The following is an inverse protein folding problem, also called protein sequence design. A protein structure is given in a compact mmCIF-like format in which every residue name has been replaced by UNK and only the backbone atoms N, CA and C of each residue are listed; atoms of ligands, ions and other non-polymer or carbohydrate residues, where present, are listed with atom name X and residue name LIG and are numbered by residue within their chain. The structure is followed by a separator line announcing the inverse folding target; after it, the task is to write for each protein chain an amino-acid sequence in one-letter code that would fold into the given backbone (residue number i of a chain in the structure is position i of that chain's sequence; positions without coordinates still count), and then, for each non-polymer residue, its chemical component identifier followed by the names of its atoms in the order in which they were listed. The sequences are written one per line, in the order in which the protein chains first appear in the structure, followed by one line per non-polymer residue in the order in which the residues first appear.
data_IF_721171989503
#
_entry.id   IF_721171989503
#
_cell.length_a   1.000
_cell.length_b   1.000
_cell.length_c   1.000
_cell.angle_alpha   90.00
_cell.angle_beta   90.00
_cell.angle_gamma   90.00
#
_symmetry.space_group_name_H-M   'P 1'
#
loop_
_entity.id
_entity.type
_entity.pdbx_description
1 polymer ?
#
# COMPACT_ATOMS: atom_id res chain seq x y z
N UNK A 1 -13.93 -36.48 24.67
CA UNK A 1 -12.47 -36.46 24.07
C UNK A 1 -12.49 -35.15 22.98
N UNK A 2 -12.67 -34.06 23.27
CA UNK A 2 -12.58 -33.11 22.68
C UNK A 2 -12.00 -33.12 21.05
N UNK A 3 -12.47 -33.64 19.99
CA UNK A 3 -11.98 -33.19 18.93
C UNK A 3 -11.51 -31.82 18.99
N UNK A 4 -10.03 -31.24 19.53
CA UNK A 4 -9.46 -30.09 18.78
C UNK A 4 -9.36 -29.91 17.30
N UNK A 5 -9.87 -29.53 17.00
CA UNK A 5 -9.39 -29.44 15.07
C UNK A 5 -8.59 -28.44 15.44
N UNK A 6 -7.53 -29.37 14.69
CA UNK A 6 -5.71 -28.85 14.77
C UNK A 6 -5.94 -27.40 13.63
N UNK A 7 -5.78 -26.25 13.46
CA UNK A 7 -6.02 -25.37 12.50
C UNK A 7 -4.29 -25.32 12.15
N UNK A 8 -3.90 -25.22 10.98
CA UNK A 8 -2.77 -24.98 10.50
C UNK A 8 -2.82 -23.75 9.45
N UNK A 9 -1.45 -22.99 10.14
CA UNK A 9 -1.81 -21.84 9.48
C UNK A 9 0.14 -21.63 8.71
N UNK A 10 0.38 -21.13 7.58
CA UNK A 10 1.71 -20.86 7.07
C UNK A 10 2.26 -19.17 7.13
N UNK A 11 3.17 -18.95 7.39
CA UNK A 11 3.65 -17.98 7.42
C UNK A 11 3.70 -17.15 6.29
N UNK A 12 3.22 -15.96 5.67
CA UNK A 12 3.32 -15.34 4.83
C UNK A 12 4.89 -14.72 4.15
N UNK A 13 5.82 -14.57 5.42
CA UNK A 13 6.53 -14.19 4.79
C UNK A 13 7.87 -15.37 5.24
N UNK A 14 8.08 -16.37 5.85
CA UNK A 14 8.76 -17.14 5.90
C UNK A 14 8.33 -18.94 5.27
N UNK A 15 7.38 -19.11 5.57
CA UNK A 15 6.74 -20.65 4.88
C UNK A 15 6.70 -21.45 5.77
N UNK A 16 6.94 -21.23 6.69
CA UNK A 16 6.70 -21.93 7.93
C UNK A 16 5.01 -22.58 8.53
N UNK A 17 5.35 -23.38 8.96
CA UNK A 17 3.37 -23.73 8.81
C UNK A 17 3.72 -23.73 10.46
N UNK A 18 3.03 -23.21 11.26
CA UNK A 18 2.56 -23.63 12.99
C UNK A 18 1.23 -23.80 12.65
N UNK A 19 0.96 -24.38 13.69
CA UNK A 19 -0.02 -24.89 14.50
C UNK A 19 -0.37 -23.70 15.40
N UNK A 20 -1.51 -23.12 15.14
CA UNK A 20 -2.57 -21.97 15.74
C UNK A 20 -3.08 -23.06 16.99
N UNK A 21 -2.42 -22.44 18.36
CA UNK A 21 -2.92 -22.52 19.92
C UNK A 21 -4.03 -21.81 19.68
N UNK A 22 -5.38 -22.36 20.86
CA UNK A 22 -6.58 -21.51 21.22
C UNK A 22 -5.94 -20.18 21.97
N UNK A 23 -5.46 -19.00 21.04
CA UNK A 23 -5.66 -18.07 21.36
C UNK A 23 -6.69 -17.10 22.21
N UNK A 24 -6.20 -16.67 23.59
CA UNK A 24 -6.83 -15.51 24.39
C UNK A 24 -7.31 -14.41 23.31
N UNK A 25 -8.43 -13.42 24.46
CA UNK A 25 -9.30 -12.64 23.81
C UNK A 25 -8.12 -11.19 23.96
N UNK A 26 -7.94 -10.68 23.27
CA UNK A 26 -6.20 -9.46 23.32
C UNK A 26 -4.82 -10.24 23.22
N UNK A 27 -4.07 -11.53 22.37
CA UNK A 27 -3.77 -12.03 22.31
C UNK A 27 -2.76 -11.84 21.02
N UNK A 28 -1.84 -12.47 20.64
CA UNK A 28 -1.21 -12.13 19.06
C UNK A 28 -0.52 -13.82 18.79
N UNK A 29 -0.75 -14.49 17.90
CA UNK A 29 -0.11 -15.63 17.92
C UNK A 29 1.33 -14.86 16.85
N UNK A 30 2.61 -15.24 16.95
CA UNK A 30 3.18 -14.80 16.19
C UNK A 30 4.41 -16.45 15.27
N UNK A 31 4.63 -16.35 14.51
CA UNK A 31 5.50 -17.31 13.95
C UNK A 31 6.91 -17.65 14.72
N UNK A 32 6.90 -18.93 15.10
CA UNK A 32 8.12 -19.06 15.47
C UNK A 32 9.21 -19.05 15.47
N UNK A 33 9.34 -18.99 14.19
CA UNK A 33 10.45 -19.03 12.67
C UNK A 33 11.21 -17.62 12.51
N UNK A 34 10.30 -16.31 12.24
CA UNK A 34 10.80 -15.24 11.91
C UNK A 34 9.66 -14.18 12.78
N UNK A 35 8.86 -14.34 13.97
CA UNK A 35 8.14 -13.59 14.69
C UNK A 35 7.03 -12.81 14.05
N UNK A 36 6.77 -12.62 13.10
CA UNK A 36 5.54 -12.39 12.33
C UNK A 36 4.70 -12.74 12.56
N UNK A 37 3.37 -11.54 12.88
CA UNK A 37 2.23 -12.03 13.53
C UNK A 37 0.94 -12.55 12.24
N UNK A 38 0.73 -13.95 13.00
CA UNK A 38 -0.22 -14.71 12.27
C UNK A 38 -1.54 -14.26 12.09
N UNK A 39 -2.24 -14.37 13.40
CA UNK A 39 -3.60 -13.42 13.95
C UNK A 39 -3.56 -12.98 14.95
N UNK A 40 -4.39 -12.01 15.55
CA UNK A 40 -4.90 -11.70 16.33
C UNK A 40 -6.26 -11.99 16.95
N UNK A 41 -6.88 -12.01 18.42
CA UNK A 41 -8.09 -12.17 18.88
C UNK A 41 -8.76 -10.87 19.10
N UNK A 42 -9.31 -10.08 18.78
CA UNK A 42 -9.93 -8.91 19.26
C UNK A 42 -11.07 -9.22 19.87
N UNK A 43 -11.31 -8.40 21.26
CA UNK A 43 -12.02 -8.62 22.27
C UNK A 43 -13.71 -8.02 21.54
N UNK A 44 -13.81 -7.41 20.62
CA UNK A 44 -14.78 -6.96 20.31
C UNK A 44 -14.87 -6.64 18.61
N UNK A 45 -14.15 -7.83 17.88
CA UNK A 45 -14.32 -8.03 16.46
C UNK A 45 -15.15 -7.56 15.66
N UNK A 46 -16.40 -7.82 15.97
CA UNK A 46 -17.35 -7.17 14.88
C UNK A 46 -17.83 -5.72 15.67
N UNK A 47 -18.42 -5.50 16.64
CA UNK A 47 -18.39 -4.02 16.91
C UNK A 47 -17.48 -3.21 16.32
N UNK A 48 -16.23 -3.37 16.44
CA UNK A 48 -14.97 -1.85 16.45
C UNK A 48 -14.88 -1.88 14.92
N UNK A 49 -15.02 -3.43 13.59
CA UNK A 49 -14.99 -3.58 12.60
C UNK A 49 -16.38 -2.58 12.04
N UNK A 50 -17.36 -2.60 12.92
CA UNK A 50 -18.50 -2.05 12.28
C UNK A 50 -18.16 -0.66 12.07
N UNK A 51 -17.77 -0.24 13.76
CA UNK A 51 -18.19 1.62 14.23
C UNK A 51 -16.60 2.38 13.71
N UNK A 52 -15.61 1.51 13.57
CA UNK A 52 -14.64 2.26 12.68
C UNK A 52 -14.94 2.75 11.13
N UNK A 53 -15.41 1.44 10.67
CA UNK A 53 -15.73 1.77 9.24
C UNK A 53 -16.29 2.83 8.42
N UNK A 54 -18.00 2.93 9.51
CA UNK A 54 -18.69 3.73 9.90
C UNK A 54 -18.17 5.24 9.92
N UNK A 55 -17.55 5.43 10.74
CA UNK A 55 -16.79 6.72 11.46
C UNK A 55 -16.10 7.06 10.73
N UNK A 56 -15.51 6.14 9.29
CA UNK A 56 -14.45 6.46 8.46
C UNK A 56 -15.10 6.69 7.15
N UNK A 57 -16.12 6.39 7.03
CA UNK A 57 -17.12 6.74 5.68
C UNK A 57 -17.88 8.21 6.17
N UNK A 58 -18.11 8.39 7.37
CA UNK A 58 -19.03 9.78 8.11
C UNK A 58 -17.87 10.85 7.62
N UNK A 59 -16.47 10.42 7.99
CA UNK A 59 -15.39 11.33 8.00
C UNK A 59 -15.03 11.96 6.78
N UNK A 60 -14.99 10.78 5.89
CA UNK A 60 -14.41 10.67 4.16
C UNK A 60 -15.51 12.13 3.90
N UNK A 61 -17.54 12.15 3.75
CA UNK A 61 -18.11 12.54 3.32
C UNK A 61 -18.07 13.93 4.04
N UNK A 62 -17.53 14.35 4.78
CA UNK A 62 -17.29 15.50 5.75
C UNK A 62 -16.30 16.03 4.89
N UNK A 63 -15.14 15.23 4.81
CA UNK A 63 -13.95 15.65 3.88
C UNK A 63 -14.17 16.08 2.61
N UNK A 64 -15.02 15.79 1.72
CA UNK A 64 -15.71 16.05 0.94
C UNK A 64 -16.21 17.23 0.50
N UNK A 65 -17.05 17.48 1.62
CA UNK A 65 -18.13 18.70 1.70
C UNK A 65 -17.60 19.92 1.77
N UNK A 66 -16.54 20.37 2.90
CA UNK A 66 -16.54 21.53 2.84
C UNK A 66 -14.77 21.99 1.97
N UNK A 67 -14.45 22.93 2.06
CA UNK A 67 -13.13 23.62 1.79
C UNK A 67 -12.05 22.66 2.32
N UNK A 68 -11.24 22.21 1.66
CA UNK A 68 -9.53 21.68 2.29
C UNK A 68 -8.99 22.57 3.12
N UNK A 69 -8.68 23.75 2.04
CA UNK A 69 -7.35 24.75 2.25
C UNK A 69 -8.44 25.91 1.34
N UNK A 70 -7.64 26.85 2.04
CA UNK A 70 -8.11 28.33 1.75
C UNK A 70 -6.32 29.20 1.32
N UNK A 71 -6.02 29.49 0.26
CA UNK A 71 -4.90 30.97 -0.05
C UNK A 71 -5.06 31.77 -0.39
N UNK A 72 -4.78 33.17 0.40
CA UNK A 72 -4.86 34.55 -0.58
C UNK A 72 -3.67 34.87 -0.64
N UNK A 73 -3.21 35.34 -2.57
CA UNK A 73 -2.44 36.39 -2.99
C UNK A 73 -2.76 37.59 -3.25
N UNK A 74 -2.67 38.44 -2.86
CA UNK A 74 -2.64 39.73 -2.92
C UNK A 74 -4.06 40.33 -3.07
N UNK A 75 -4.55 39.82 -2.05
CA UNK A 75 -6.06 39.87 -1.60
C UNK A 75 -6.84 39.35 -2.37
N UNK A 76 -6.85 38.22 -3.50
CA UNK A 76 -7.58 37.20 -4.01
C UNK A 76 -7.65 35.90 -2.94
N UNK A 77 -8.77 35.94 -2.35
CA UNK A 77 -9.23 33.91 -2.08
C UNK A 77 -9.69 33.35 -2.63
N UNK A 78 -9.12 32.47 -3.11
CA UNK A 78 -9.23 31.17 -3.68
C UNK A 78 -9.24 29.69 -2.47
N UNK A 79 -10.62 29.14 -2.44
CA UNK A 79 -10.84 27.98 -1.88
C UNK A 79 -10.77 26.81 -2.69
N UNK A 80 -10.30 25.60 -2.25
CA UNK A 80 -10.02 24.45 -3.00
C UNK A 80 -10.69 23.13 -2.22
N UNK A 81 -11.21 22.55 -2.83
CA UNK A 81 -12.22 21.57 -2.34
C UNK A 81 -11.39 20.35 -3.21
N UNK A 82 -11.09 19.30 -2.23
CA UNK A 82 -10.57 17.98 -2.76
C UNK A 82 -10.61 17.16 -4.16
N UNK A 83 -12.25 17.41 -4.51
CA UNK A 83 -12.80 16.55 -5.56
C UNK A 83 -12.17 18.00 -6.59
N UNK A 84 -12.60 19.21 -6.72
CA UNK A 84 -12.11 19.90 -7.61
C UNK A 84 -10.67 20.47 -7.96
N UNK A 85 -9.81 19.94 -7.07
CA UNK A 85 -8.37 19.58 -7.03
C UNK A 85 -8.29 18.56 -8.37
N UNK A 86 -8.85 16.90 -8.25
CA UNK A 86 -8.45 16.22 -8.91
C UNK A 86 -9.25 16.06 -10.34
N UNK A 87 -10.36 17.10 -10.14
CA UNK A 87 -10.80 17.58 -11.74
C UNK A 87 -10.34 18.64 -12.28
N UNK A 88 -9.33 19.84 -12.18
CA UNK A 88 -8.80 20.64 -12.35
C UNK A 88 -7.59 20.20 -13.31
N UNK A 89 -7.02 19.05 -12.20
CA UNK A 89 -6.12 18.49 -12.84
C UNK A 89 -6.30 17.51 -13.99
N UNK A 90 -7.38 16.69 -14.11
CA UNK A 90 -8.31 16.69 -15.73
C UNK A 90 -8.19 17.41 -16.33
N UNK A 91 -8.86 17.91 -16.49
CA UNK A 91 -9.20 19.00 -17.61
C UNK A 91 -7.18 19.62 -17.81
N UNK A 92 -6.80 20.06 -16.94
CA UNK A 92 -5.86 20.21 -17.68
C UNK A 92 -4.33 19.69 -18.60
N UNK A 93 -5.05 18.52 -18.81
CA UNK A 93 -4.10 17.84 -20.07
C UNK A 93 -3.23 16.13 -19.04
N UNK A 94 -3.97 16.53 -18.10
CA UNK A 94 -3.28 15.77 -17.18
C UNK A 94 -3.91 14.82 -16.43
N UNK A 95 -5.03 14.03 -17.25
CA UNK A 95 -6.14 13.41 -16.71
C UNK A 95 -5.16 11.96 -15.85
N UNK A 96 -4.23 11.79 -16.51
CA UNK A 96 -3.11 10.23 -15.47
C UNK A 96 -3.30 10.58 -13.87
N UNK A 97 -2.60 11.92 -14.05
CA UNK A 97 -2.35 12.50 -12.27
C UNK A 97 -3.71 12.65 -11.85
N UNK A 98 -5.13 13.24 -12.36
CA UNK A 98 -5.83 13.35 -11.86
C UNK A 98 -6.72 12.31 -11.36
N UNK A 99 -6.82 11.25 -12.19
CA UNK A 99 -7.03 9.64 -12.17
C UNK A 99 -6.20 9.10 -10.87
N UNK A 100 -5.11 9.30 -11.28
CA UNK A 100 -4.97 8.76 -9.78
C UNK A 100 -4.78 9.16 -8.68
N UNK A 101 -4.81 10.44 -8.37
CA UNK A 101 -5.22 11.12 -7.51
C UNK A 101 -6.48 11.11 -6.83
N UNK A 102 -7.50 10.76 -7.48
CA UNK A 102 -9.15 10.63 -7.38
C UNK A 102 -9.16 9.53 -7.00
N UNK A 103 -8.49 8.24 -7.45
CA UNK A 103 -8.79 6.82 -7.31
C UNK A 103 -8.18 6.31 -6.45
N UNK A 104 -6.80 6.79 -5.46
CA UNK A 104 -5.87 6.77 -4.60
C UNK A 104 -6.35 7.18 -2.99
N UNK A 105 -7.28 8.48 -3.20
CA UNK A 105 -7.10 9.07 -2.25
C UNK A 105 -8.55 9.16 -1.94
N UNK A 106 -9.60 9.18 -2.76
CA UNK A 106 -11.18 9.03 -2.57
C UNK A 106 -11.68 7.48 -2.58
N UNK A 107 -11.56 7.38 -4.20
CA UNK A 107 -12.28 6.00 -4.62
C UNK A 107 -12.27 4.87 -3.93
N UNK A 108 -10.52 4.50 -3.99
CA UNK A 108 -10.13 3.35 -3.21
C UNK A 108 -10.42 2.98 -2.06
N UNK A 109 -9.95 3.85 -1.24
CA UNK A 109 -10.73 3.97 0.57
C UNK A 109 -11.97 4.51 0.62
N UNK A 110 -12.93 4.42 -0.24
CA UNK A 110 -14.14 4.86 0.11
C UNK A 110 -14.60 3.45 -0.17
N UNK A 111 -14.64 2.38 -1.43
CA UNK A 111 -14.85 1.70 -1.38
C UNK A 111 -14.26 0.59 -0.77
N UNK A 112 -13.27 0.58 0.12
CA UNK A 112 -12.20 -0.50 0.92
C UNK A 112 -13.00 -0.22 2.45
N UNK A 113 -13.40 0.80 2.80
CA UNK A 113 -13.97 1.19 3.58
C UNK A 113 -15.66 0.68 3.96
N UNK A 114 -16.10 0.93 2.78
CA UNK A 114 -17.91 0.04 2.35
C UNK A 114 -17.67 -1.32 2.54
N UNK A 115 -16.80 -2.16 1.65
CA UNK A 115 -15.95 -3.22 1.65
C UNK A 115 -16.37 -4.23 3.09
N UNK A 116 -15.23 -3.19 4.11
CA UNK A 116 -15.30 -3.76 5.62
C UNK A 116 -16.51 -4.10 5.83
N UNK A 117 -17.23 -2.65 6.30
CA UNK A 117 -18.45 -2.56 6.70
C UNK A 117 -19.80 -3.35 6.34
N UNK A 118 -19.64 -4.13 5.49
CA UNK A 118 -20.55 -5.10 4.51
C UNK A 118 -20.01 -6.34 4.94
N UNK A 119 -18.77 -6.48 4.79
CA UNK A 119 -18.54 -7.87 5.62
C UNK A 119 -18.07 -8.18 6.97
N UNK A 120 -17.65 -7.35 7.72
CA UNK A 120 -17.95 -7.60 9.46
C UNK A 120 -19.79 -7.43 9.87
N UNK A 121 -20.12 -6.71 8.96
CA UNK A 121 -22.35 -7.05 9.14
C UNK A 121 -22.46 -8.55 8.69
N UNK A 122 -21.99 -8.95 7.34
CA UNK A 122 -22.30 -10.16 6.84
C UNK A 122 -21.70 -11.33 7.87
N UNK A 123 -20.67 -10.84 8.45
CA UNK A 123 -19.49 -12.13 9.27
C UNK A 123 -20.28 -11.76 10.72
N UNK A 124 -21.19 -10.97 11.42
CA UNK A 124 -21.63 -11.09 12.71
C UNK A 124 -23.07 -11.46 12.13
N UNK A 125 -23.67 -11.19 10.81
CA UNK A 125 -24.92 -12.68 10.90
C UNK A 125 -24.59 -13.80 10.43
N UNK A 126 -23.46 -14.54 9.86
CA UNK A 126 -23.03 -15.47 9.53
C UNK A 126 -22.80 -16.58 11.30
N UNK A 127 -21.98 -15.55 12.05
CA UNK A 127 -22.20 -16.20 13.42
C UNK A 127 -23.32 -16.33 14.35
N UNK A 128 -24.60 -15.57 14.19
CA UNK A 128 -25.71 -15.51 14.41
C UNK A 128 -26.74 -16.68 13.45
N UNK A 129 -26.05 -17.62 12.83
CA UNK A 129 -26.64 -18.72 12.04
C UNK A 129 -27.80 -18.04 10.79
N UNK A 130 -28.11 -16.73 10.67
CA UNK A 130 -29.22 -16.49 10.30
C UNK A 130 -28.82 -16.39 8.20
N UNK A 131 -27.58 -17.37 7.44
CA UNK A 131 -27.36 -16.99 6.45
C UNK A 131 -27.84 -18.12 5.32
N UNK A 132 -28.19 -17.55 4.29
CA UNK A 132 -28.74 -18.34 3.60
C UNK A 132 -27.22 -18.31 2.16
N UNK A 133 -27.15 -19.88 1.69
CA UNK A 133 -25.61 -20.08 1.03
C UNK A 133 -25.16 -19.39 -0.05
N UNK A 134 -26.06 -19.01 -0.60
CA UNK A 134 -25.95 -17.74 -2.00
C UNK A 134 -25.28 -16.23 -1.44
N UNK A 135 -25.10 -16.21 -0.08
CA UNK A 135 -24.58 -14.73 0.44
C UNK A 135 -23.00 -15.04 0.90
N UNK A 136 -22.56 -16.09 0.68
CA UNK A 136 -21.33 -16.81 1.12
C UNK A 136 -20.46 -16.72 -0.41
N UNK A 137 -20.62 -17.14 -1.64
CA UNK A 137 -20.03 -16.64 -2.82
C UNK A 137 -20.27 -15.36 -2.86
N UNK A 138 -20.65 -14.14 -2.75
CA UNK A 138 -20.26 -13.08 -2.87
C UNK A 138 -19.53 -12.42 -1.83
N UNK A 139 -19.96 -12.60 -0.69
CA UNK A 139 -18.63 -12.29 0.43
C UNK A 139 -17.08 -13.07 0.57
N UNK A 140 -17.34 -13.78 -0.47
CA UNK A 140 -15.50 -14.39 -0.58
C UNK A 140 -15.32 -13.64 -2.15
N UNK A 141 -16.15 -13.15 -2.85
CA UNK A 141 -15.09 -12.30 -3.71
C UNK A 141 -15.60 -11.20 -3.25
N UNK A 142 -16.26 -10.62 -2.41
CA UNK A 142 -15.73 -8.85 -1.72
C UNK A 142 -14.23 -9.24 -1.14
N UNK A 143 -14.62 -10.12 -0.24
CA UNK A 143 -12.98 -10.38 0.65
C UNK A 143 -12.06 -10.54 -0.36
N UNK A 144 -12.00 -11.19 -1.48
CA UNK A 144 -10.68 -11.22 -2.63
C UNK A 144 -10.15 -9.83 -3.36
N UNK A 145 -11.29 -8.95 -3.43
CA UNK A 145 -11.20 -7.98 -4.14
C UNK A 145 -10.52 -6.70 -2.78
N UNK A 146 -11.29 -7.05 -1.29
CA UNK A 146 -10.75 -6.06 -0.47
C UNK A 146 -8.93 -6.34 -0.30
N UNK A 147 -8.30 -7.62 -0.33
CA UNK A 147 -7.15 -7.54 0.34
C UNK A 147 -6.11 -7.74 -1.22
N UNK A 148 -6.83 -7.39 -2.36
CA UNK A 148 -6.28 -7.00 -3.43
C UNK A 148 -6.08 -5.03 -3.53
N UNK A 149 -7.02 -4.66 -3.19
CA UNK A 149 -7.09 -2.99 -3.08
C UNK A 149 -6.42 -2.81 -1.78
N UNK A 150 -6.07 -3.88 -0.70
CA UNK A 150 -5.30 -2.80 0.73
C UNK A 150 -4.16 -2.27 0.11
N UNK A 151 -3.33 -3.12 -0.71
CA UNK A 151 -1.48 -2.47 -1.04
C UNK A 151 -1.31 -1.02 -1.66
N UNK A 152 -2.77 -0.59 -2.25
CA UNK A 152 -3.30 0.56 -2.98
C UNK A 152 -3.85 2.23 -2.25
N UNK A 153 -4.03 1.68 -1.26
CA UNK A 153 -4.37 2.78 -0.33
C UNK A 153 -3.32 3.34 0.43
N UNK A 154 -3.19 4.94 0.10
CA UNK A 154 -2.33 5.73 0.34
C UNK A 154 -2.88 6.89 0.97
N UNK A 155 -3.94 7.21 1.36
CA UNK A 155 -4.13 8.20 2.10
C UNK A 155 -3.40 8.81 3.45
N UNK A 156 -3.19 7.96 3.69
CA UNK A 156 -1.66 8.33 4.83
C UNK A 156 -0.51 9.20 4.14
N UNK A 157 -0.12 8.55 3.23
CA UNK A 157 0.97 9.27 2.00
C UNK A 157 0.19 10.67 1.73
N UNK A 158 -0.59 10.52 1.34
CA UNK A 158 -1.31 11.87 0.41
C UNK A 158 -1.72 13.04 1.83
N UNK A 159 -1.68 12.76 2.87
CA UNK A 159 -1.55 13.91 4.31
C UNK A 159 -0.51 14.06 4.30
N UNK A 160 0.63 13.40 3.97
CA UNK A 160 1.86 13.94 4.33
C UNK A 160 2.31 14.78 3.07
N UNK A 161 2.08 14.10 1.75
CA UNK A 161 2.28 15.10 0.57
C UNK A 161 1.59 16.24 0.73
N UNK A 162 0.46 16.46 1.14
CA UNK A 162 -0.83 17.78 1.20
C UNK A 162 0.38 18.91 2.86
N UNK A 163 1.05 18.37 3.61
CA UNK A 163 1.58 19.05 4.94
C UNK A 163 3.12 19.52 3.87
N UNK A 164 3.70 18.73 3.38
CA UNK A 164 5.05 18.60 2.39
C UNK A 164 4.49 20.31 1.25
N UNK A 165 3.61 19.91 0.90
CA UNK A 165 3.12 20.77 0.04
C UNK A 165 2.65 22.50 0.65
N UNK A 166 1.95 22.47 1.87
CA UNK A 166 1.27 23.73 2.62
C UNK A 166 2.92 24.53 3.13
N UNK A 167 3.78 23.84 3.29
CA UNK A 167 5.14 24.28 3.86
C UNK A 167 5.63 25.20 2.93
N UNK A 168 5.63 24.15 1.38
CA UNK A 168 6.42 25.35 0.46
C UNK A 168 5.38 26.42 -0.24
N UNK A 169 3.84 26.05 -0.04
CA UNK A 169 3.71 27.39 -0.52
C UNK A 169 3.33 28.45 0.42
N UNK A 170 3.78 28.35 1.73
CA UNK A 170 3.69 28.97 3.16
C UNK A 170 4.75 29.62 2.62
N UNK A 171 5.53 29.58 2.10
CA UNK A 171 6.70 31.01 2.16
C UNK A 171 6.44 31.85 0.88
N UNK A 172 5.27 31.69 0.06
CA UNK A 172 4.97 32.54 -1.52
C UNK A 172 3.43 33.01 -0.42
N UNK A 173 2.77 32.24 0.08
CA UNK A 173 1.49 32.85 0.23
C UNK A 173 0.70 32.47 1.31
N UNK A 174 -0.13 33.55 2.20
CA UNK A 174 -0.94 33.51 2.87
C UNK A 174 -1.30 31.93 3.08
N UNK A 175 -1.51 31.25 3.85
CA UNK A 175 -2.52 29.67 3.49
C UNK A 175 -2.94 29.55 4.98
N UNK A 176 -4.10 29.08 4.74
CA UNK A 176 -5.36 28.88 6.12
C UNK A 176 -5.54 27.11 5.63
N UNK A 177 -5.82 26.44 6.50
CA UNK A 177 -6.74 25.41 6.53
C UNK A 177 -7.82 25.30 6.45
N UNK A 178 -8.74 24.49 6.08
CA UNK A 178 -10.15 24.82 6.37
C UNK A 178 -10.80 23.06 6.78
N UNK A 179 -11.78 23.49 7.55
CA UNK A 179 -12.46 22.24 8.29
C UNK A 179 -12.52 20.66 7.64
N UNK A 180 -12.29 21.09 6.32
CA UNK A 180 -12.27 19.24 5.17
C UNK A 180 -10.48 18.68 5.80
N UNK A 181 -9.70 19.77 5.89
CA UNK A 181 -8.63 18.85 6.27
C UNK A 181 -8.63 18.55 7.36
N UNK A 182 -9.06 19.29 8.72
CA UNK A 182 -8.66 18.30 9.80
C UNK A 182 -9.76 16.90 10.22
N UNK A 183 -10.76 16.80 9.42
CA UNK A 183 -11.94 16.00 9.22
C UNK A 183 -11.07 14.39 8.08
N UNK A 184 -10.21 14.95 7.32
CA UNK A 184 -9.47 14.05 6.13
C UNK A 184 -8.17 13.57 7.53
N UNK A 185 -7.82 14.77 8.14
CA UNK A 185 -7.20 13.58 8.81
C UNK A 185 -7.28 12.84 9.86
N UNK A 186 -9.06 13.48 10.80
CA UNK A 186 -9.43 12.00 11.00
C UNK A 186 -9.67 11.14 9.93
N UNK A 187 -10.01 11.12 9.04
CA UNK A 187 -10.21 10.27 8.23
C UNK A 187 -9.07 9.20 7.84
N UNK A 188 -7.81 9.47 7.85
CA UNK A 188 -6.58 9.32 7.45
C UNK A 188 -5.91 8.21 8.73
N UNK A 189 -6.87 8.60 10.22
CA UNK A 189 -6.21 8.19 11.59
C UNK A 189 -7.06 7.09 11.43
N UNK A 190 -8.66 7.21 11.30
CA UNK A 190 -9.39 5.97 11.67
C UNK A 190 -8.86 4.62 10.04
N UNK A 191 -8.68 4.95 8.89
CA UNK A 191 -8.30 4.12 8.25
C UNK A 191 -7.45 3.74 8.15
N UNK A 192 -6.05 4.21 8.68
CA UNK A 192 -5.05 3.28 9.14
C UNK A 192 -5.41 2.30 10.15
N UNK A 193 -5.81 2.68 11.56
CA UNK A 193 -6.51 1.55 12.81
C UNK A 193 -7.50 0.91 11.82
N UNK A 194 -7.98 0.89 10.83
CA UNK A 194 -8.57 -0.33 10.06
C UNK A 194 -8.16 -1.37 9.50
N UNK A 195 -6.85 -0.54 9.05
CA UNK A 195 -6.52 -1.33 7.63
C UNK A 195 -5.32 -2.45 8.90
N UNK A 196 -4.78 -1.59 10.08
CA UNK A 196 -3.79 -2.30 11.13
C UNK A 196 -4.74 -3.25 11.90
N UNK A 197 -6.29 -3.38 12.08
CA UNK A 197 -7.17 -3.82 12.94
C UNK A 197 -7.53 -4.90 12.11
N UNK A 198 -7.79 -5.36 10.67
CA UNK A 198 -8.41 -5.89 10.31
C UNK A 198 -7.91 -7.41 10.48
N UNK A 199 -8.16 -8.71 10.68
CA UNK A 199 -7.37 -9.78 10.51
C UNK A 199 -7.86 -10.74 9.92
N UNK A 200 -7.07 -11.48 8.42
CA UNK A 200 -7.65 -11.63 7.11
C UNK A 200 -7.72 -12.88 7.31
N UNK A 201 -6.94 -13.53 8.68
CA UNK A 201 -7.27 -15.09 9.41
C UNK A 201 -9.22 -15.46 9.51
N UNK A 202 -8.79 -14.59 10.21
CA UNK A 202 -10.34 -14.29 11.70
C UNK A 202 -11.62 -14.20 10.20
N UNK A 203 -11.43 -12.95 9.43
CA UNK A 203 -12.69 -12.58 8.42
C UNK A 203 -12.74 -13.86 7.78
N UNK A 204 -12.06 -14.88 6.91
CA UNK A 204 -12.03 -15.55 5.87
C UNK A 204 -12.51 -17.10 7.01
N UNK A 205 -12.40 -17.36 8.12
CA UNK A 205 -12.71 -18.01 8.88
C UNK A 205 -14.60 -18.26 8.92
N UNK A 206 -15.24 -16.96 8.62
CA UNK A 206 -16.52 -16.96 8.80
C UNK A 206 -17.23 -17.06 7.84
N UNK A 207 -16.15 -17.22 6.34
CA UNK A 207 -17.06 -17.20 5.26
C UNK A 207 -16.70 -18.61 4.46
N UNK A 208 -15.93 -19.32 5.26
CA UNK A 208 -15.16 -20.62 4.60
C UNK A 208 -14.31 -20.83 5.37
N UNK A 209 -14.83 -22.11 6.45
CA UNK A 209 -13.27 -22.64 6.98
C UNK A 209 -12.51 -23.41 6.92
N UNK A 210 -11.69 -23.81 6.93
CA UNK A 210 -10.65 -24.38 6.19
C UNK A 210 -10.76 -26.11 6.54
N UNK A 211 -10.41 -26.93 5.34
CA UNK A 211 -10.52 -28.23 5.58
C UNK A 211 -9.72 -28.72 6.14
N UNK A 212 -9.47 -30.07 6.65
CA UNK A 212 -8.54 -30.61 7.29
C UNK A 212 -7.69 -31.02 6.65
N UNK A 213 -6.24 -30.46 6.86
CA UNK A 213 -5.03 -31.36 6.44
C UNK A 213 -4.43 -32.53 6.77
N UNK A 214 -4.20 -33.50 5.87
CA UNK A 214 -4.52 -34.68 6.24
C UNK A 214 -2.11 -34.93 6.36
N UNK A 215 -2.17 -34.33 5.25
CA UNK A 215 -0.16 -34.10 4.67
C UNK A 215 0.53 -33.54 5.11
N UNK A 216 0.12 -32.02 6.10
CA UNK A 216 0.82 -31.43 6.52
C UNK A 216 0.93 -31.17 7.82
N UNK A 217 2.27 -31.26 8.44
CA UNK A 217 2.53 -31.24 9.66
C UNK A 217 3.07 -29.70 9.96
N UNK A 218 3.47 -29.66 11.65
CA UNK A 218 4.02 -28.35 12.04
C UNK A 218 5.17 -28.64 11.51
N UNK A 219 6.26 -27.34 11.46
CA UNK A 219 7.56 -27.04 10.59
C UNK A 219 7.81 -27.33 9.50
N UNK A 220 6.41 -27.79 8.73
CA UNK A 220 7.00 -27.44 7.19
C UNK A 220 6.79 -26.29 6.69
N UNK A 221 7.78 -26.45 5.35
CA UNK A 221 7.91 -25.49 4.37
C UNK A 221 7.81 -25.53 3.56
N UNK A 222 7.44 -24.05 2.57
CA UNK A 222 7.61 -24.11 1.32
C UNK A 222 8.33 -24.94 0.28
N UNK A 223 8.91 -25.63 0.64
CA UNK A 223 10.41 -26.42 0.18
C UNK A 223 9.97 -28.23 0.36
N UNK A 224 8.83 -28.47 1.25
CA UNK A 224 8.24 -29.69 1.15
C UNK A 224 8.53 -30.14 0.14
N UNK A 225 7.22 -28.76 -0.62
CA UNK A 225 6.80 -29.15 -2.14
C UNK A 225 5.43 -30.22 -1.67
N UNK A 226 4.57 -30.52 -0.60
CA UNK A 226 3.60 -31.06 -0.04
C UNK A 226 2.33 -30.19 0.27
N UNK A 227 2.50 -28.91 0.17
CA UNK A 227 1.47 -27.93 0.01
C UNK A 227 1.59 -26.17 -0.34
N UNK A 228 0.67 -25.63 -0.74
CA UNK A 228 0.88 -24.42 -1.15
C UNK A 228 0.07 -23.27 -0.54
N UNK A 229 0.59 -22.24 0.26
CA UNK A 229 -0.42 -21.20 0.81
C UNK A 229 -1.06 -20.00 -0.31
N UNK A 230 -1.97 -19.59 0.34
CA UNK A 230 -2.63 -18.49 -0.75
C UNK A 230 -2.21 -17.77 0.00
N UNK A 231 -2.20 -16.64 -0.70
CA UNK A 231 -1.67 -15.12 -0.41
C UNK A 231 -2.94 -14.17 -0.25
N UNK A 232 -4.14 -15.01 -0.46
CA UNK A 232 -5.14 -14.02 -0.45
C UNK A 232 -5.97 -14.48 0.89
N UNK A 233 -5.97 -15.76 1.35
CA UNK A 233 -7.07 -16.00 2.22
C UNK A 233 -6.29 -17.23 3.48
N UNK A 234 -4.94 -17.11 3.32
CA UNK A 234 -4.10 -17.54 4.15
C UNK A 234 -4.22 -19.63 4.07
N UNK A 235 -4.92 -19.63 3.44
CA UNK A 235 -5.39 -21.13 3.42
C UNK A 235 -4.31 -22.18 2.82
N UNK A 236 -4.40 -23.12 3.76
CA UNK A 236 -3.07 -23.95 3.26
C UNK A 236 -3.94 -24.95 2.06
N UNK A 237 -3.07 -25.56 1.04
CA UNK A 237 -4.07 -26.18 0.40
C UNK A 237 -2.63 -27.41 0.17
N UNK A 238 -3.30 -28.24 -0.08
CA UNK A 238 -2.42 -30.21 -0.16
C UNK A 238 -2.05 -30.57 -1.68
N UNK A 239 -1.00 -30.63 -1.84
CA UNK A 239 -0.93 -31.31 -3.36
C UNK A 239 -0.49 -32.29 -3.49
N UNK A 240 -1.27 -33.02 -4.17
CA UNK A 240 -1.08 -35.00 -4.60
C UNK A 240 -0.25 -34.58 -5.13
N UNK A 241 0.84 -35.68 -4.98
CA UNK A 241 1.76 -36.15 -5.51
C UNK A 241 2.02 -36.99 -6.82
N UNK A 242 0.95 -36.97 -7.63
CA UNK A 242 0.89 -37.43 -8.77
C UNK A 242 0.33 -36.50 -9.85
N UNK A 243 -0.01 -35.03 -9.51
CA UNK A 243 -0.43 -34.28 -10.69
C UNK A 243 0.52 -33.04 -10.98
N UNK A 244 1.52 -33.09 -11.65
CA UNK A 244 2.78 -32.25 -12.05
C UNK A 244 2.28 -30.87 -12.80
N UNK A 245 0.37 -30.85 -12.72
CA UNK A 245 -0.02 -29.82 -13.18
C UNK A 245 0.57 -28.37 -12.59
N UNK A 246 1.21 -27.17 -12.95
CA UNK A 246 1.82 -25.82 -12.90
C UNK A 246 0.65 -25.26 -11.85
N UNK A 247 -0.24 -25.35 -12.32
CA UNK A 247 -1.79 -24.64 -11.24
C UNK A 247 -2.12 -25.34 -10.69
N UNK A 248 -2.85 -24.77 -9.28
CA UNK A 248 -3.47 -25.29 -8.05
C UNK A 248 -4.44 -24.29 -8.00
N UNK A 249 -5.67 -24.49 -7.97
CA UNK A 249 -6.69 -23.50 -7.23
C UNK A 249 -6.98 -23.35 -5.63
N UNK A 250 -6.58 -22.59 -5.07
CA UNK A 250 -7.28 -22.51 -3.77
C UNK A 250 -8.74 -23.01 -3.32
N UNK A 251 -8.40 -24.16 -2.62
CA UNK A 251 -9.78 -24.92 -1.79
C UNK A 251 -10.69 -23.74 -1.29
N UNK A 252 -10.39 -22.82 -0.83
CA UNK A 252 -11.48 -21.56 -0.44
C UNK A 252 -11.54 -20.84 -0.86
N UNK A 253 -10.74 -19.75 -1.84
CA UNK A 253 -11.23 -18.60 -2.52
C UNK A 253 -10.84 -18.50 -3.65
N UNK A 254 -10.47 -20.37 -4.24
CA UNK A 254 -10.42 -20.24 -5.81
C UNK A 254 -9.28 -19.41 -6.58
N UNK A 255 -8.71 -19.08 -5.85
CA UNK A 255 -7.68 -18.51 -6.55
C UNK A 255 -6.62 -19.51 -7.07
N UNK A 256 -6.00 -18.75 -8.59
CA UNK A 256 -5.09 -19.77 -8.94
C UNK A 256 -3.52 -19.72 -7.92
N UNK A 257 -3.36 -20.57 -7.75
CA UNK A 257 -1.94 -20.53 -6.96
C UNK A 257 -0.68 -21.70 -7.94
N UNK A 258 -0.12 -20.27 -8.17
CA UNK A 258 1.31 -21.10 -8.75
C UNK A 258 2.20 -21.58 -8.15
N UNK A 259 2.74 -22.72 -8.34
CA UNK A 259 4.04 -23.49 -7.58
C UNK A 259 5.14 -22.73 -7.28
N UNK A 260 5.53 -21.78 -6.11
CA UNK A 260 6.40 -21.29 -6.02
C UNK A 260 7.70 -21.74 -6.99
N UNK A 261 8.07 -20.78 -8.33
CA UNK A 261 9.25 -20.84 -8.53
C UNK A 261 10.23 -20.12 -8.11
N UNK A 262 11.00 -19.90 -7.47
CA UNK A 262 11.87 -18.42 -7.03
C UNK A 262 12.89 -17.83 -8.25
N UNK A 263 13.41 -18.69 -9.58
CA UNK A 263 13.61 -18.06 -10.41
C UNK A 263 12.83 -17.33 -11.09
N UNK A 264 11.64 -17.50 -11.91
CA UNK A 264 11.18 -16.93 -12.65
C UNK A 264 10.28 -15.55 -11.94
N UNK A 265 10.38 -15.73 -10.53
CA UNK A 265 9.72 -14.28 -9.42
C UNK A 265 11.01 -13.98 -9.19
N UNK A 266 12.17 -13.95 -9.01
CA UNK A 266 13.21 -12.99 -9.16
C UNK A 266 13.91 -12.30 -10.78
N UNK A 267 13.36 -12.79 -11.50
CA UNK A 267 13.61 -12.69 -13.27
C UNK A 267 12.53 -11.13 -13.60
N UNK A 268 11.28 -11.58 -12.82
CA UNK A 268 10.30 -10.76 -13.33
C UNK A 268 10.41 -9.13 -12.20
N UNK A 269 11.06 -9.58 -10.69
CA UNK A 269 11.30 -8.80 -9.92
C UNK A 269 12.73 -7.47 -10.48
N UNK A 270 13.57 -8.23 -10.85
CA UNK A 270 15.22 -7.63 -11.68
C UNK A 270 14.44 -6.62 -12.76
N UNK A 271 13.13 -7.56 -14.04
CA UNK A 271 12.75 -6.86 -15.30
C UNK A 271 12.85 -5.71 -14.65
N UNK A 272 11.25 -5.24 -13.78
CA UNK A 272 10.98 -4.31 -13.41
C UNK A 272 11.67 -3.25 -12.86
N UNK A 273 13.04 -3.95 -11.72
CA UNK A 273 13.94 -2.90 -10.97
C UNK A 273 14.23 -2.33 -12.53
N UNK A 274 15.31 -2.93 -12.96
CA UNK A 274 16.02 -2.06 -14.49
C UNK A 274 14.96 -1.10 -15.06
N UNK A 275 13.97 -1.45 -15.34
CA UNK A 275 12.65 -0.56 -15.93
C UNK A 275 12.71 0.59 -15.34
N UNK A 276 12.07 0.11 -13.54
CA UNK A 276 12.75 1.43 -13.06
C UNK A 276 13.61 2.23 -13.12
N UNK A 277 14.69 1.58 -12.79
CA UNK A 277 16.39 2.46 -13.34
C UNK A 277 16.31 3.31 -14.48
N UNK A 278 16.25 2.27 -15.73
CA UNK A 278 15.53 3.34 -16.81
C UNK A 278 14.93 4.45 -16.91
N UNK A 279 13.57 4.41 -16.50
CA UNK A 279 12.73 5.86 -16.24
C UNK A 279 13.23 6.59 -15.17
N UNK A 280 14.21 6.58 -14.35
CA UNK A 280 14.80 6.67 -13.15
C UNK A 280 15.21 8.21 -13.81
N UNK A 281 16.39 7.97 -15.34
CA UNK A 281 16.98 8.83 -15.58
C UNK A 281 16.40 10.09 -16.33
N UNK A 282 15.56 9.86 -16.72
CA UNK A 282 14.62 10.83 -17.90
C UNK A 282 13.55 11.90 -16.52
N UNK A 283 13.25 11.36 -15.37
CA UNK A 283 12.91 11.28 -14.19
C UNK A 283 13.79 12.59 -13.67
N UNK A 284 15.04 12.60 -13.78
CA UNK A 284 15.67 14.12 -12.86
C UNK A 284 16.53 14.86 -14.34
N UNK A 285 16.50 14.39 -15.79
CA UNK A 285 17.05 15.21 -16.43
C UNK A 285 15.88 16.27 -17.13
N UNK A 286 14.61 15.84 -17.31
CA UNK A 286 13.82 16.51 -17.71
C UNK A 286 12.89 17.22 -16.85
N UNK A 287 12.72 18.55 -17.10
CA UNK A 287 11.52 19.57 -15.89
C UNK A 287 10.40 18.85 -15.52
N UNK A 288 10.84 18.84 -14.12
CA UNK A 288 9.48 18.31 -13.57
C UNK A 288 7.89 19.41 -13.53
N UNK A 289 8.41 20.39 -13.06
CA UNK A 289 7.69 21.45 -13.45
C UNK A 289 7.27 22.44 -14.03
N UNK A 290 6.59 23.21 -15.03
CA UNK A 290 6.72 24.66 -15.73
C UNK A 290 6.03 25.49 -14.95
N UNK A 291 7.01 26.48 -14.25
CA UNK A 291 6.09 27.63 -13.63
C UNK A 291 6.17 28.72 -14.67
N UNK A 292 4.84 29.58 -15.33
CA UNK A 292 4.45 30.53 -15.93
C UNK A 292 4.13 31.39 -14.60
N UNK A 293 5.27 32.43 -15.72
CA UNK A 293 4.75 33.98 -14.40
C UNK A 293 4.88 35.38 -15.16
N UNK A 294 3.56 35.95 -15.05
CA UNK A 294 3.81 37.25 -16.16
C UNK A 294 4.33 36.78 -17.43
N UNK A 295 4.14 35.50 -18.22
CA UNK A 295 4.05 35.61 -19.90
C UNK A 295 5.72 34.57 -19.86
N UNK A 296 6.27 34.64 -18.77
CA UNK A 296 7.62 33.68 -19.23
C UNK A 296 7.33 32.29 -18.46
N UNK A 297 7.79 31.23 -19.09
CA UNK A 297 8.38 29.92 -18.75
C UNK A 297 9.29 29.15 -18.68
N UNK A 298 9.48 29.17 -17.14
CA UNK A 298 10.68 28.33 -16.99
C UNK A 298 10.10 26.99 -16.21
N UNK A 299 11.21 26.04 -17.03
CA UNK A 299 11.12 24.61 -16.61
C UNK A 299 12.21 24.25 -15.08
N UNK A 300 11.52 23.63 -14.50
CA UNK A 300 12.67 23.58 -13.26
C UNK A 300 12.52 21.89 -12.94
N UNK A 301 14.07 21.41 -13.10
CA UNK A 301 14.23 19.98 -12.41
C UNK A 301 13.80 19.88 -11.37
N UNK A 302 14.15 18.85 -10.75
CA UNK A 302 13.89 18.35 -8.89
C UNK A 302 15.37 18.72 -8.31
N UNK A 303 16.42 18.26 -9.00
CA UNK A 303 17.64 19.05 -8.39
C UNK A 303 17.83 20.79 -8.45
N UNK A 304 17.42 21.41 -9.44
CA UNK A 304 17.12 22.95 -9.57
C UNK A 304 16.33 23.60 -8.55
N UNK A 305 15.28 22.89 -8.08
CA UNK A 305 14.34 22.90 -7.41
C UNK A 305 15.11 23.29 -5.83
N UNK A 306 15.70 21.86 -5.37
CA UNK A 306 16.28 21.74 -4.35
C UNK A 306 17.33 22.99 -3.88
N UNK A 307 18.08 23.25 -5.17
CA UNK A 307 19.56 24.16 -5.28
C UNK A 307 19.05 25.51 -4.80
N UNK A 308 17.89 25.93 -5.67
CA UNK A 308 17.01 27.32 -5.68
C UNK A 308 16.04 27.51 -4.17
N UNK A 309 15.73 26.27 -3.21
CA UNK A 309 15.30 26.27 -1.98
C UNK A 309 16.81 26.69 -1.12
N UNK A 310 18.25 26.04 -1.12
CA UNK A 310 18.80 26.35 -0.73
C UNK A 310 19.42 27.93 -0.66
N UNK A 311 19.34 27.58 -1.71
CA UNK A 311 20.03 29.57 -1.84
C UNK A 311 18.75 30.47 -1.13
N UNK A 312 17.78 30.30 -1.22
CA UNK A 312 16.42 30.92 -0.87
C UNK A 312 16.54 31.01 1.24
N UNK A 313 17.38 30.03 1.09
CA UNK A 313 17.58 30.32 3.16
C UNK A 313 16.41 29.13 3.74
N UNK A 314 16.09 28.90 2.70
CA UNK A 314 15.01 27.64 3.21
C UNK A 314 15.39 26.04 3.71
N UNK A 315 16.59 26.00 4.45
CA UNK A 315 16.97 24.57 3.82
C UNK A 315 16.47 23.32 4.80
N UNK A 316 15.30 23.45 5.36
CA UNK A 316 14.71 22.36 6.08
C UNK A 316 13.81 21.70 4.73
N UNK A 317 13.02 23.04 3.73
CA UNK A 317 12.72 22.59 2.40
C UNK A 317 13.38 21.66 1.66
N UNK A 318 14.05 22.14 1.42
CA UNK A 318 15.73 21.84 0.53
C UNK A 318 15.44 20.46 1.14
N UNK A 319 16.08 20.01 2.44
CA UNK A 319 16.29 18.53 2.27
C UNK A 319 15.42 17.91 2.70
N UNK A 320 14.22 18.06 2.88
CA UNK A 320 12.55 17.00 2.77
C UNK A 320 12.59 16.72 1.36
N UNK A 321 12.65 17.76 0.62
CA UNK A 321 12.26 17.44 -0.62
C UNK A 321 13.52 16.72 -1.69
N UNK A 322 14.38 16.68 -1.50
CA UNK A 322 16.20 16.07 -1.65
C UNK A 322 16.01 14.55 -1.00
N UNK A 323 15.36 14.18 -0.17
CA UNK A 323 15.51 13.30 0.39
C UNK A 323 14.90 12.26 0.09
N UNK A 324 13.29 13.08 -0.46
CA UNK A 324 12.08 12.12 -0.59
C UNK A 324 12.09 12.22 -2.02
N UNK A 325 12.59 12.91 -2.98
CA UNK A 325 12.47 13.14 -4.48
C UNK A 325 13.96 11.84 -4.91
N UNK A 326 15.32 12.53 -4.27
CA UNK A 326 16.14 11.59 -5.08
C UNK A 326 16.58 10.50 -4.07
N UNK A 327 17.17 10.74 -2.77
CA UNK A 327 17.48 9.62 -1.89
C UNK A 327 16.77 8.47 -1.83
N UNK A 328 15.72 8.89 -1.24
CA UNK A 328 14.77 7.57 -1.06
C UNK A 328 14.56 6.84 -2.20
N UNK A 329 14.56 7.46 -3.31
CA UNK A 329 13.85 6.43 -5.05
C UNK A 329 15.69 5.56 -4.93
N UNK A 330 16.68 6.36 -4.83
CA UNK A 330 17.68 5.88 -4.88
C UNK A 330 18.13 4.69 -3.95
N UNK A 331 18.01 4.73 -2.60
CA UNK A 331 18.37 3.93 -1.56
C UNK A 331 17.35 2.60 -1.98
N UNK A 332 15.92 3.05 -2.48
CA UNK A 332 15.16 1.77 -2.23
C UNK A 332 15.59 0.80 -3.61
N UNK A 333 15.85 1.47 -4.46
CA UNK A 333 16.39 0.88 -5.79
C UNK A 333 17.58 -0.35 -5.34
N UNK A 334 18.93 0.28 -4.82
CA UNK A 334 19.49 -0.39 -3.66
C UNK A 334 19.40 -1.55 -3.22
N UNK A 335 18.56 -1.13 -1.87
CA UNK A 335 17.93 -2.01 -1.59
C UNK A 335 17.08 -3.13 -1.53
N UNK A 336 16.51 -3.05 -2.90
CA UNK A 336 15.48 -3.96 -3.98
C UNK A 336 16.81 -4.68 -4.14
N UNK A 337 17.60 -4.14 -4.94
CA UNK A 337 18.34 -4.77 -5.59
C UNK A 337 19.91 -5.86 -4.79
N UNK A 338 20.29 -5.31 -3.79
CA UNK A 338 20.56 -6.29 -3.12
C UNK A 338 19.68 -7.21 -2.55
N UNK A 339 18.97 -7.02 -2.24
CA UNK A 339 17.76 -7.94 -1.61
C UNK A 339 17.54 -9.21 -2.44
N UNK A 340 17.33 -8.48 -4.00
CA UNK A 340 17.48 -9.93 -4.77
C UNK A 340 18.58 -10.42 -5.36
N UNK A 341 19.94 -9.73 -5.05
CA UNK A 341 20.83 -10.34 -5.43
C UNK A 341 21.55 -11.46 -4.65
N UNK A 342 20.66 -10.90 -2.91
CA UNK A 342 21.05 -11.93 -1.37
C UNK A 342 20.04 -13.33 -1.86
N UNK A 343 18.50 -13.09 -2.09
CA UNK A 343 17.96 -13.85 -2.65
C UNK A 343 18.45 -15.23 -3.50
N UNK A 344 19.08 -14.46 -4.62
CA UNK A 344 19.63 -15.46 -5.77
C UNK A 344 20.88 -16.16 -5.59
N UNK A 345 21.52 -15.57 -4.18
CA UNK A 345 23.14 -16.12 -4.11
C UNK A 345 22.86 -17.15 -2.04
N UNK A 346 21.84 -17.05 -2.05
CA UNK A 346 21.02 -17.77 -0.70
C UNK A 346 20.79 -19.30 -0.68
N UNK A 347 22.19 -19.90 -0.84
CA UNK A 347 22.29 -21.47 -1.17
C UNK A 347 22.55 -21.90 0.91
N UNK A 348 23.11 -20.86 1.86
CA UNK A 348 23.09 -21.65 3.02
C UNK A 348 23.55 -20.33 3.62
N UNK A 349 22.30 -19.77 4.64
CA UNK A 349 22.62 -18.33 5.51
C UNK A 349 21.93 -19.29 6.75
N UNK A 350 23.29 -18.53 7.38
CA UNK A 350 22.66 -18.98 9.21
C UNK A 350 21.30 -18.35 9.22
N UNK A 351 20.59 -18.50 10.61
CA UNK A 351 19.41 -18.19 10.68
C UNK A 351 19.62 -16.49 11.26
N UNK A 352 20.33 -15.85 11.97
CA UNK A 352 20.57 -14.50 11.97
C UNK A 352 20.42 -13.75 10.64
N UNK A 353 21.02 -14.51 9.97
CA UNK A 353 21.43 -13.49 8.88
C UNK A 353 20.36 -13.79 7.98
N UNK A 354 19.11 -14.72 8.12
CA UNK A 354 17.65 -14.64 7.46
C UNK A 354 17.10 -13.41 8.22
N UNK A 355 17.02 -13.38 9.17
CA UNK A 355 16.31 -12.46 10.49
C UNK A 355 16.51 -10.93 9.97
N UNK A 356 17.80 -11.00 9.77
CA UNK A 356 18.17 -9.38 9.54
C UNK A 356 17.63 -9.14 8.24
N UNK A 357 18.02 -10.08 7.20
CA UNK A 357 17.39 -10.36 5.61
C UNK A 357 16.40 -9.69 5.87
N UNK A 358 15.26 -10.35 6.31
CA UNK A 358 13.68 -10.04 6.67
C UNK A 358 13.82 -8.62 7.19
N UNK A 359 14.23 -8.51 8.16
CA UNK A 359 13.93 -6.88 8.47
C UNK A 359 14.02 -5.38 7.57
N UNK A 360 15.49 -5.99 6.70
CA UNK A 360 15.88 -5.04 5.71
C UNK A 360 14.45 -5.22 4.97
N UNK A 361 13.91 -6.16 4.33
CA UNK A 361 12.61 -6.27 3.25
C UNK A 361 11.56 -5.19 4.08
N UNK A 362 11.13 -5.91 5.59
CA UNK A 362 9.86 -4.71 6.18
C UNK A 362 10.04 -3.79 5.64
N UNK A 363 11.65 -3.02 6.32
CA UNK A 363 11.48 -1.69 5.84
C UNK A 363 11.67 -1.13 4.89
N UNK A 364 12.20 -2.04 3.93
CA UNK A 364 11.90 -1.42 2.12
C UNK A 364 10.61 -1.31 1.86
N UNK A 365 9.52 -2.18 1.87
CA UNK A 365 8.10 -2.54 2.27
C UNK A 365 7.62 -1.20 2.46
N UNK A 366 7.56 -0.78 3.73
CA UNK A 366 7.46 0.20 4.42
C UNK A 366 7.70 1.66 3.41
N UNK A 367 9.01 1.65 3.28
CA UNK A 367 9.39 3.13 2.98
C UNK A 367 8.89 3.00 0.92
N UNK A 368 9.07 1.80 0.51
CA UNK A 368 8.68 1.64 -0.80
C UNK A 368 6.89 2.45 -0.52
N UNK A 369 6.00 2.39 0.37
CA UNK A 369 4.65 3.38 0.26
C UNK A 369 4.75 4.89 0.33
N UNK A 370 6.08 4.95 1.11
CA UNK A 370 6.15 7.05 1.10
C UNK A 370 6.83 7.39 0.09
N UNK A 371 7.49 6.77 -0.86
CA UNK A 371 7.92 6.94 -2.40
C UNK A 371 7.26 7.26 -3.05
N UNK A 372 5.72 8.06 -3.08
CA UNK A 372 4.58 8.14 -3.79
C UNK A 372 4.16 9.68 -3.06
N UNK A 373 4.84 10.06 -2.11
CA UNK A 373 4.79 11.70 -1.68
C UNK A 373 5.41 12.66 -2.55
N UNK A 374 6.03 12.20 -3.90
CA UNK A 374 6.43 13.23 -4.42
C UNK A 374 5.21 13.73 -5.59
N UNK A 375 4.61 12.31 -5.90
CA UNK A 375 3.79 12.61 -6.91
C UNK A 375 2.56 13.60 -6.76
N UNK A 376 1.96 13.00 -5.34
CA UNK A 376 1.21 13.87 -4.65
C UNK A 376 1.25 15.38 -4.31
N UNK A 377 2.50 15.52 -3.72
CA UNK A 377 3.26 17.11 -3.72
C UNK A 377 3.29 17.99 -4.95
N UNK A 378 3.63 17.06 -5.98
CA UNK A 378 3.51 17.88 -7.13
C UNK A 378 2.38 18.04 -7.87
N UNK A 379 1.30 16.59 -7.93
CA UNK A 379 -0.45 17.20 -8.43
C UNK A 379 -1.18 18.11 -7.03
N UNK A 380 -0.82 18.55 -6.01
CA UNK A 380 -1.37 19.14 -5.19
C UNK A 380 -1.17 20.66 -5.47
N UNK A 381 0.44 20.77 -5.97
CA UNK A 381 1.05 22.34 -6.20
C UNK A 381 0.53 22.88 -7.99
N UNK A 382 0.25 21.64 -8.52
CA UNK A 382 -0.50 21.72 -9.90
C UNK A 382 -1.99 22.14 -9.50
N UNK A 383 -2.81 21.70 -8.43
CA UNK A 383 -3.86 22.10 -8.02
C UNK A 383 -4.16 23.46 -7.68
N UNK A 384 -2.83 23.58 -6.81
CA UNK A 384 -2.67 24.82 -5.98
C UNK A 384 -2.96 26.32 -6.73
N UNK A 385 -1.78 26.19 -7.52
CA UNK A 385 -1.24 27.79 -8.25
C UNK A 385 -1.43 27.22 -9.65
N UNK A 386 -3.16 27.70 -10.02
CA UNK A 386 -3.47 27.88 -10.97
C UNK A 386 -4.56 29.42 -10.44
N UNK A 387 -3.45 30.30 -10.42
CA UNK A 387 -4.05 31.37 -10.23
C UNK A 387 -4.00 32.33 -11.71
N UNK A 388 -5.82 32.17 -11.98
CA UNK A 388 -5.84 32.88 -13.17
C UNK A 388 -4.92 34.18 -13.94
N UNK A 389 -4.25 34.35 -15.00
CA UNK A 389 -3.41 35.54 -15.48
C UNK A 389 -2.13 35.86 -14.71
N UNK A 390 -1.98 35.15 -13.45
CA UNK A 390 -0.45 35.84 -12.83
C UNK A 390 0.17 34.74 -12.89
N UNK A 391 0.20 33.54 -12.22
CA UNK A 391 1.07 32.22 -11.99
C UNK A 391 0.03 30.99 -12.40
N UNK A 392 0.59 29.94 -12.98
CA UNK A 392 0.23 28.77 -13.53
C UNK A 392 1.23 27.60 -13.07
N UNK A 393 1.16 26.64 -12.57
CA UNK A 393 2.15 25.73 -12.91
C UNK A 393 1.54 24.34 -13.49
N UNK A 394 2.34 24.22 -14.60
CA UNK A 394 2.05 22.56 -15.09
C UNK A 394 2.93 21.57 -14.71
N UNK A 395 2.50 20.57 -14.91
CA UNK A 395 3.42 19.60 -14.69
C UNK A 395 4.43 18.98 -16.30
N UNK A 396 5.57 19.07 -15.90
CA UNK A 396 6.50 18.51 -16.80
C UNK A 396 6.96 16.90 -17.40
N UNK A 397 7.01 16.58 -18.23
CA UNK A 397 7.48 15.19 -18.69
C UNK A 397 8.32 14.29 -17.78
N UNK A 398 9.04 14.62 -16.64
CA UNK A 398 10.02 14.34 -15.41
C UNK A 398 8.70 13.36 -14.52
N UNK A 399 7.86 14.18 -14.16
CA UNK A 399 6.06 13.41 -13.44
C UNK A 399 5.74 12.65 -13.82
N UNK A 400 5.83 12.21 -15.08
CA UNK A 400 5.54 11.18 -15.58
C UNK A 400 6.06 9.96 -15.46
N UNK A 401 7.50 10.10 -15.85
CA UNK A 401 8.74 9.14 -15.34
C UNK A 401 8.87 9.14 -13.99
N UNK A 402 8.75 9.88 -13.27
CA UNK A 402 9.14 9.85 -12.03
C UNK A 402 7.96 9.00 -11.48
N UNK A 403 6.45 9.20 -12.06
CA UNK A 403 5.30 8.62 -11.27
C UNK A 403 5.80 6.94 -11.79
N UNK A 404 6.60 6.42 -13.16
CA UNK A 404 6.37 5.04 -13.92
C UNK A 404 7.75 4.79 -12.81
N UNK A 405 8.58 5.36 -12.17
CA UNK A 405 9.52 4.79 -11.60
C UNK A 405 8.75 4.23 -10.37
N UNK A 406 8.37 5.14 -9.25
CA UNK A 406 7.26 4.79 -8.37
C UNK A 406 6.94 3.55 -8.44
N UNK A 407 6.09 3.16 -9.39
CA UNK A 407 5.18 2.50 -9.69
C UNK A 407 5.38 1.37 -9.96
N UNK A 408 6.60 0.97 -10.78
CA UNK A 408 7.72 -0.28 -11.05
C UNK A 408 8.42 -0.54 -9.67
N UNK A 409 8.58 0.42 -9.17
CA UNK A 409 9.68 -0.09 -7.97
C UNK A 409 8.52 -0.74 -7.00
N UNK A 410 7.44 0.10 -6.52
CA UNK A 410 6.52 -0.63 -5.90
C UNK A 410 5.98 -2.60 -6.51
N UNK A 411 5.66 -2.05 -7.92
CA UNK A 411 5.73 -3.63 -8.00
C UNK A 411 6.39 -4.73 -7.71
N UNK A 412 7.82 -4.12 -8.49
CA UNK A 412 8.69 -5.13 -8.03
C UNK A 412 8.62 -5.32 -6.58
N UNK A 413 8.52 -4.92 -6.03
CA UNK A 413 8.66 -4.98 -3.99
C UNK A 413 7.36 -5.79 -3.95
N UNK A 414 6.09 -5.42 -4.68
CA UNK A 414 5.13 -6.24 -4.42
C UNK A 414 5.40 -7.89 -4.89
N UNK A 415 5.86 -8.24 -6.28
CA UNK A 415 6.01 -9.36 -6.66
C UNK A 415 7.15 -10.05 -6.08
N UNK A 416 7.88 -9.43 -5.55
CA UNK A 416 8.99 -9.85 -4.38
C UNK A 416 8.01 -11.22 -3.57
N UNK A 417 8.66 -12.37 -3.52
CA UNK A 417 8.06 -13.28 -2.72
C UNK A 417 9.04 -13.33 -1.16
N UNK A 418 9.43 -12.67 -0.26
CA UNK A 418 9.85 -13.08 1.10
C UNK A 418 10.81 -14.64 1.41
N UNK A 419 9.69 -15.54 1.00
CA UNK A 419 10.01 -16.78 0.99
C UNK A 419 11.13 -17.29 -0.28
N UNK A 420 11.90 -17.03 -0.96
CA UNK A 420 12.51 -16.57 -1.84
C UNK A 420 14.31 -16.78 -0.99
N UNK A 421 13.99 -16.12 0.44
CA UNK A 421 15.24 -15.77 1.22
C UNK A 421 15.58 -16.75 2.25
N UNK A 422 14.38 -18.07 2.36
CA UNK A 422 14.69 -18.98 3.16
C UNK A 422 14.57 -20.30 2.89
N UNK A 423 16.09 -20.55 1.98
CA UNK A 423 16.56 -21.98 1.57
C UNK A 423 16.88 -22.57 2.61
N UNK A 424 16.05 -23.49 3.65
CA UNK A 424 16.68 -24.45 4.68
C UNK A 424 17.85 -25.24 3.67
N UNK A 425 18.98 -25.57 4.72
CA UNK A 425 19.31 -27.11 3.78
C UNK A 425 18.48 -28.36 3.48
#
# INVERSE_FOLDING_TARGET
MENTNLQYIACEECGFVSQLPVIDVGTVASCGCCGHVLTKRNRFPYQKGIALSLGCLIMLVLSLAFPFMSFSVQGLKQEIFLLHAAQMLTENQNALLGTLLFGSVVFLPALYTTLILYLHIKAKQAANKQHTQTDFHISKRLSKVLFIIQPWLMVDVFLIGVLVSLIKIASLADVSMGYSFWTFCGFSILLVKIVAGLDRYWLWQHFSPVSQLKNVKTGDNHLTRNHVSCHICQAITELNKGNKQSSVSCSRCHTSLTLFNPHTNLQKCWALLISAAIFFIPANLYPMMYTVSLGNTEGSTILQGVVLLWHLGSYPIAVVIFMASIFIPIAKMFALGWLYYRANRSQHTEQEEHLTTLRVYRITELIGRWSMIDIFVVAILVALVQLQNVMAIYPGPAALSFAAVVILTMLSAMVFDPKSLNRPK
#
